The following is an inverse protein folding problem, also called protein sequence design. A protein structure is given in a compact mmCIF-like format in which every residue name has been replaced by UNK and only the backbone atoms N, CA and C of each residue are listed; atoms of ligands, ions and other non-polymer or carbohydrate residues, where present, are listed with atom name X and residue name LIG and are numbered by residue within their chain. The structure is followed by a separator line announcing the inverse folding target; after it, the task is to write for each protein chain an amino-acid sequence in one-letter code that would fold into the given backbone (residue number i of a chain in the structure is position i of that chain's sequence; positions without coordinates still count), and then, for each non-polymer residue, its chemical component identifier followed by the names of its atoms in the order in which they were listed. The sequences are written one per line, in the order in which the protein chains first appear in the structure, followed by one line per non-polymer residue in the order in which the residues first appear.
data_IF_108354812490
#
_entry.id   IF_108354812490
#
_cell.length_a   1.000
_cell.length_b   1.000
_cell.length_c   1.000
_cell.angle_alpha   90.00
_cell.angle_beta   90.00
_cell.angle_gamma   90.00
#
_symmetry.space_group_name_H-M   'P 1'
#
loop_
_entity.id
_entity.type
_entity.pdbx_description
1 polymer ?
#
# COMPACT_ATOMS: atom_id res chain seq x y z
N UNK A 1 2.65 31.38 30.50
CA UNK A 1 3.59 30.42 30.59
C UNK A 1 4.06 29.81 29.46
N UNK A 2 5.24 29.39 28.56
CA UNK A 2 5.33 29.33 27.13
C UNK A 2 5.48 27.95 27.37
N UNK A 3 4.56 26.92 26.89
CA UNK A 3 4.15 25.47 25.85
C UNK A 3 5.46 25.08 25.25
N UNK A 4 6.60 25.40 25.80
CA UNK A 4 7.87 24.96 24.76
C UNK A 4 7.85 23.65 25.08
N UNK A 5 7.65 23.14 23.60
CA UNK A 5 7.90 21.33 23.33
C UNK A 5 9.44 21.17 23.82
N UNK A 6 9.25 20.06 25.04
CA UNK A 6 11.00 19.50 24.76
C UNK A 6 11.98 19.49 24.19
N UNK A 7 13.11 19.88 24.23
CA UNK A 7 14.03 19.66 23.66
C UNK A 7 14.44 18.27 22.56
N UNK A 8 14.59 17.82 23.86
CA UNK A 8 14.58 16.31 23.70
C UNK A 8 13.33 15.69 22.65
N UNK A 9 12.29 15.86 22.95
CA UNK A 9 11.53 15.31 21.93
C UNK A 9 11.84 15.71 20.50
N UNK A 10 11.65 16.95 20.25
CA UNK A 10 12.17 17.72 19.31
C UNK A 10 12.98 16.92 18.17
N UNK A 11 14.43 16.19 19.23
CA UNK A 11 15.24 15.64 18.62
C UNK A 11 14.72 14.08 18.73
N UNK A 12 14.57 13.71 19.03
CA UNK A 12 13.66 12.07 19.06
C UNK A 12 12.92 11.94 18.35
N UNK A 13 12.24 12.92 17.95
CA UNK A 13 11.21 13.23 16.10
C UNK A 13 11.86 12.96 15.04
N UNK A 14 13.11 13.92 15.34
CA UNK A 14 13.77 14.72 14.32
C UNK A 14 14.78 13.18 13.91
N UNK A 15 15.25 12.64 15.24
CA UNK A 15 16.31 11.36 14.79
C UNK A 15 15.33 10.40 14.19
N UNK A 16 13.81 10.09 14.49
CA UNK A 16 13.70 8.96 13.85
C UNK A 16 13.20 9.51 12.58
N UNK A 17 12.76 10.77 12.15
CA UNK A 17 12.65 10.83 10.69
C UNK A 17 13.50 10.96 9.58
N UNK A 18 14.69 11.31 10.26
CA UNK A 18 16.63 11.37 9.77
C UNK A 18 16.37 10.27 9.47
N UNK A 19 16.75 9.09 10.57
CA UNK A 19 16.72 7.75 10.24
C UNK A 19 15.77 7.15 8.92
N UNK A 20 14.03 7.19 9.25
CA UNK A 20 13.88 6.92 8.37
C UNK A 20 13.76 6.92 6.55
N UNK A 21 14.18 8.69 6.22
CA UNK A 21 15.21 9.00 5.34
C UNK A 21 16.31 8.31 4.79
N UNK A 22 17.18 8.51 5.43
CA UNK A 22 18.70 8.17 5.21
C UNK A 22 18.55 6.51 4.98
N UNK A 23 17.82 5.77 5.57
CA UNK A 23 17.11 4.09 5.31
C UNK A 23 17.02 4.34 3.88
N UNK A 24 15.72 5.24 3.23
CA UNK A 24 15.19 5.03 2.20
C UNK A 24 16.16 5.24 1.08
N UNK A 25 16.95 6.13 1.41
CA UNK A 25 18.26 6.82 0.62
C UNK A 25 19.17 5.54 0.22
N UNK A 26 19.65 4.86 1.42
CA UNK A 26 20.43 3.95 0.94
C UNK A 26 19.93 2.69 0.54
N UNK A 27 18.43 2.31 1.08
CA UNK A 27 18.00 1.19 -0.08
C UNK A 27 17.96 1.53 -1.66
N UNK A 28 17.90 2.85 -1.65
CA UNK A 28 17.60 3.43 -3.40
C UNK A 28 19.40 3.79 -4.28
N UNK A 29 20.25 4.01 -3.48
CA UNK A 29 21.54 3.49 -3.67
C UNK A 29 21.90 2.45 -3.67
N UNK A 30 21.75 1.33 -3.02
CA UNK A 30 21.79 -0.24 -3.10
C UNK A 30 21.50 -0.81 -4.12
N UNK A 31 19.99 -0.30 -4.59
CA UNK A 31 19.20 -0.79 -5.51
C UNK A 31 19.84 -0.20 -6.76
N UNK A 32 19.97 0.94 -7.33
CA UNK A 32 20.70 1.03 -8.51
C UNK A 32 21.86 1.33 -8.35
N UNK A 33 22.53 0.69 -7.73
CA UNK A 33 24.04 1.02 -7.69
C UNK A 33 25.29 1.85 -8.59
N UNK A 34 24.37 3.26 -8.42
CA UNK A 34 24.79 4.77 -8.98
C UNK A 34 25.22 5.38 -8.00
N UNK A 35 26.34 6.03 -7.33
CA UNK A 35 27.26 7.09 -6.65
C UNK A 35 26.81 8.44 -7.16
N UNK A 36 25.77 8.79 -6.11
CA UNK A 36 25.32 9.97 -5.98
C UNK A 36 26.80 11.13 -5.88
N UNK A 37 26.15 12.34 -6.22
CA UNK A 37 27.28 13.67 -6.58
C UNK A 37 27.63 14.21 -5.30
N UNK A 38 26.44 14.14 -4.18
CA UNK A 38 27.11 14.48 -2.91
C UNK A 38 27.70 13.63 -2.11
N UNK A 39 27.91 12.18 -2.49
CA UNK A 39 28.63 11.46 -1.41
C UNK A 39 30.09 10.70 -2.58
N UNK A 40 30.71 11.28 -1.69
CA UNK A 40 32.99 10.82 -1.85
C UNK A 40 33.14 9.58 -2.22
N UNK A 41 34.16 9.64 -3.45
CA UNK A 41 33.97 7.95 -4.04
C UNK A 41 34.56 7.32 -2.89
N UNK A 42 35.38 7.42 -1.59
CA UNK A 42 35.76 7.02 -0.87
C UNK A 42 34.79 6.38 0.25
N UNK A 43 33.60 7.24 0.54
CA UNK A 43 32.68 6.66 0.98
C UNK A 43 31.28 5.58 0.52
N UNK A 44 31.84 6.07 -0.58
CA UNK A 44 30.85 5.16 -1.76
C UNK A 44 31.54 3.77 -2.07
N UNK A 45 32.80 3.56 -2.44
CA UNK A 45 33.78 2.22 -2.09
C UNK A 45 33.81 1.88 -0.77
N UNK A 46 33.13 2.57 0.59
CA UNK A 46 32.93 1.42 1.57
C UNK A 46 31.46 0.69 1.76
N UNK A 47 30.39 2.09 1.05
CA UNK A 47 29.14 0.99 0.97
C UNK A 47 29.10 -0.31 -0.13
N UNK A 48 29.90 0.13 -0.94
CA UNK A 48 30.07 -0.88 -1.61
C UNK A 48 30.45 -2.62 -1.24
N UNK A 49 31.71 -2.04 -0.78
CA UNK A 49 32.56 -3.00 0.21
C UNK A 49 31.58 -3.77 1.28
N UNK A 50 30.80 -2.87 1.80
CA UNK A 50 29.98 -3.42 2.93
C UNK A 50 28.94 -4.51 2.80
N UNK A 51 28.14 -3.71 1.60
CA UNK A 51 27.03 -4.40 0.84
C UNK A 51 27.39 -5.73 0.11
N UNK A 52 28.79 -6.17 -0.13
CA UNK A 52 29.58 -7.33 -0.61
C UNK A 52 30.02 -7.98 0.19
N UNK A 53 30.12 -7.76 1.79
CA UNK A 53 30.46 -8.49 3.03
C UNK A 53 29.35 -9.69 3.34
N UNK A 54 29.97 -10.68 3.37
CA UNK A 54 29.58 -11.67 3.59
C UNK A 54 29.13 -11.66 4.86
N UNK A 55 28.61 -10.84 5.74
CA UNK A 55 28.33 -10.91 6.56
C UNK A 55 26.55 -10.46 6.24
N UNK A 56 27.03 -9.10 5.75
CA UNK A 56 25.67 -8.36 4.90
C UNK A 56 24.91 -9.20 4.15
N UNK A 57 25.81 -10.09 3.03
CA UNK A 57 24.73 -11.11 2.52
C UNK A 57 24.52 -12.31 3.07
N UNK A 58 24.93 -12.99 4.19
CA UNK A 58 23.92 -13.70 5.16
C UNK A 58 23.14 -13.16 5.82
N UNK A 59 22.72 -12.08 6.03
CA UNK A 59 21.83 -11.19 6.48
C UNK A 59 20.66 -10.80 5.78
N UNK A 60 21.31 -10.52 4.64
CA UNK A 60 19.92 -10.77 3.31
C UNK A 60 19.11 -11.25 3.19
N UNK A 61 20.34 -13.12 2.98
CA UNK A 61 19.85 -14.27 2.53
C UNK A 61 18.31 -14.54 3.48
N UNK A 62 19.22 -14.39 5.14
CA UNK A 62 18.16 -15.03 5.72
C UNK A 62 17.03 -14.13 5.84
N UNK A 63 17.11 -13.06 5.74
CA UNK A 63 16.00 -12.16 5.74
C UNK A 63 14.78 -12.76 5.12
N UNK A 64 15.27 -12.92 3.44
CA UNK A 64 14.58 -13.40 2.25
C UNK A 64 14.01 -14.89 3.02
N UNK A 65 15.11 -15.61 3.62
CA UNK A 65 14.16 -17.18 3.88
C UNK A 65 13.16 -16.58 4.55
N UNK A 66 13.68 -15.99 5.85
CA UNK A 66 12.32 -15.41 6.77
C UNK A 66 11.37 -15.01 6.55
N UNK A 67 11.04 -14.29 4.85
CA UNK A 67 9.82 -13.37 4.73
C UNK A 67 9.11 -14.72 3.49
N UNK A 68 9.75 -15.71 3.26
CA UNK A 68 9.05 -16.74 2.57
C UNK A 68 9.53 -17.87 3.19
N UNK A 69 8.90 -17.88 4.18
CA UNK A 69 8.92 -18.84 5.55
C UNK A 69 7.09 -19.66 5.16
N UNK A 70 7.45 -20.59 4.68
CA UNK A 70 6.13 -21.54 4.40
C UNK A 70 5.75 -22.60 6.04
N UNK A 71 5.25 -21.43 7.02
CA UNK A 71 4.95 -22.21 8.73
C UNK A 71 3.98 -23.26 8.28
N UNK A 72 3.03 -23.29 7.76
CA UNK A 72 2.15 -25.06 7.35
C UNK A 72 2.64 -26.34 6.60
N UNK A 73 3.87 -25.77 6.37
CA UNK A 73 4.31 -26.77 5.48
C UNK A 73 4.44 -26.74 3.80
N UNK A 74 4.53 -27.31 3.12
CA UNK A 74 5.20 -27.17 1.12
C UNK A 74 3.95 -26.01 0.41
N UNK A 75 3.84 -25.46 0.20
CA UNK A 75 2.52 -24.74 -0.73
C UNK A 75 1.79 -24.25 -0.18
N UNK A 76 1.75 -23.66 1.31
CA UNK A 76 0.86 -22.54 2.10
C UNK A 76 1.74 -21.29 1.62
N UNK A 77 2.93 -21.23 1.42
CA UNK A 77 3.11 -19.77 1.28
C UNK A 77 3.31 -19.10 2.12
N UNK A 78 4.03 -17.63 1.62
CA UNK A 78 4.03 -16.64 3.18
C UNK A 78 2.39 -16.33 2.73
N UNK A 79 2.04 -15.87 4.63
CA UNK A 79 1.01 -15.13 5.08
C UNK A 79 0.89 -13.73 4.67
N UNK A 80 -0.22 -13.93 4.25
CA UNK A 80 -0.96 -12.64 3.73
C UNK A 80 -2.30 -12.28 4.34
N UNK A 81 -2.41 -10.60 4.49
CA UNK A 81 -3.73 -10.14 4.69
C UNK A 81 -4.47 -9.15 3.98
N UNK A 82 -5.80 -8.46 3.96
CA UNK A 82 -6.48 -7.87 3.13
C UNK A 82 -6.27 -6.65 3.92
N UNK A 83 -5.43 -6.18 5.13
CA UNK A 83 -6.25 -4.57 5.67
C UNK A 83 -5.44 -3.56 5.73
N UNK A 84 -4.08 -3.90 4.14
CA UNK A 84 -3.66 -2.70 3.81
C UNK A 84 -3.00 -2.27 5.02
N UNK A 85 -2.73 -0.30 4.55
CA UNK A 85 -1.82 0.21 5.70
C UNK A 85 -2.72 0.37 6.95
N UNK A 86 -3.85 0.02 7.12
CA UNK A 86 -4.39 0.37 8.09
C UNK A 86 -4.40 -0.70 9.39
N UNK A 87 -4.18 -0.36 10.89
CA UNK A 87 -3.80 -1.08 11.48
C UNK A 87 -5.21 -2.11 11.94
N UNK A 88 -4.66 -3.19 12.58
CA UNK A 88 -5.96 -4.49 12.52
C UNK A 88 -6.94 -4.28 13.91
N UNK A 89 -6.68 -2.91 14.92
CA UNK A 89 -7.20 -2.31 15.90
C UNK A 89 -8.29 -1.29 15.04
N UNK A 90 -7.52 -0.22 14.15
CA UNK A 90 -8.53 1.00 13.93
C UNK A 90 -9.50 0.13 12.92
N UNK A 91 -9.50 -1.06 12.09
CA UNK A 91 -9.84 -2.17 11.22
C UNK A 91 -11.37 -2.59 12.56
N UNK A 92 -11.02 -3.03 13.30
CA UNK A 92 -11.90 -3.58 14.48
C UNK A 92 -12.56 -2.94 14.80
N UNK A 93 -12.14 -1.49 15.00
CA UNK A 93 -12.68 -0.37 15.54
C UNK A 93 -14.03 0.36 14.46
N UNK A 94 -13.29 0.54 13.94
CA UNK A 94 -14.38 0.81 11.95
C UNK A 94 -15.78 -0.19 12.09
N UNK A 95 -15.17 -1.34 11.91
CA UNK A 95 -16.30 -2.55 11.61
C UNK A 95 -17.23 -2.75 13.12
N UNK A 96 -16.99 -2.54 14.65
CA UNK A 96 -17.42 -2.18 15.56
C UNK A 96 -18.25 -0.90 15.58
N UNK A 97 -18.18 0.24 15.42
CA UNK A 97 -18.99 1.54 15.16
C UNK A 97 -19.75 1.03 13.76
N UNK A 98 -19.82 0.43 12.75
CA UNK A 98 -20.37 0.29 11.76
C UNK A 98 -21.53 -0.76 12.23
N UNK A 99 -21.46 -1.77 12.95
CA UNK A 99 -22.70 -2.51 13.75
C UNK A 99 -22.75 -2.43 15.07
N UNK A 100 -24.23 -3.04 15.06
CA UNK A 100 -24.74 -3.07 16.17
C UNK A 100 -24.44 -3.92 17.40
N UNK A 101 -23.93 -4.66 16.75
CA UNK A 101 -22.98 -5.74 18.33
C UNK A 101 -21.38 -5.99 17.65
N UNK A 102 -20.60 -5.88 19.32
CA UNK A 102 -19.40 -5.97 19.17
C UNK A 102 -18.35 -7.43 17.89
N UNK A 103 -17.51 -6.77 16.78
CA UNK A 103 -17.54 -7.95 16.55
C UNK A 103 -16.37 -8.74 17.28
N UNK A 104 -16.54 -10.26 16.56
CA UNK A 104 -15.74 -11.42 17.38
C UNK A 104 -14.51 -10.95 16.58
N UNK A 105 -13.24 -11.85 17.24
CA UNK A 105 -11.99 -11.81 16.80
C UNK A 105 -11.82 -13.05 15.33
N UNK A 106 -12.93 -13.78 15.16
CA UNK A 106 -12.82 -14.31 13.96
C UNK A 106 -13.97 -13.72 12.93
N UNK A 107 -14.37 -12.76 13.45
CA UNK A 107 -15.14 -11.92 12.11
C UNK A 107 -14.20 -11.14 12.07
N UNK A 108 -13.08 -10.18 12.41
CA UNK A 108 -11.85 -9.44 12.01
C UNK A 108 -11.21 -10.51 11.22
N UNK A 109 -10.56 -11.67 12.09
CA UNK A 109 -9.59 -13.02 11.06
C UNK A 109 -10.34 -12.70 9.68
N UNK A 110 -11.87 -13.26 9.25
CA UNK A 110 -12.28 -13.51 8.08
C UNK A 110 -12.39 -12.19 7.68
N UNK A 111 -12.65 -10.81 7.84
CA UNK A 111 -12.33 -9.68 7.10
C UNK A 111 -10.97 -9.22 6.60
N UNK A 112 -10.18 -9.62 7.15
CA UNK A 112 -8.56 -9.45 6.86
C UNK A 112 -8.21 -10.56 6.15
N UNK A 113 -8.74 -11.67 6.14
CA UNK A 113 -7.98 -12.68 5.66
C UNK A 113 -8.80 -12.83 4.47
N UNK A 114 -9.61 -12.76 4.07
CA UNK A 114 -10.76 -13.53 2.99
C UNK A 114 -10.58 -12.27 1.66
N UNK A 115 -10.57 -12.42 0.16
CA UNK A 115 -10.31 -11.20 -0.61
C UNK A 115 -11.87 -10.70 -0.59
N UNK A 116 -11.24 -9.35 -1.03
CA UNK A 116 -12.36 -8.16 -1.25
C UNK A 116 -12.78 -7.87 0.16
N UNK A 117 -13.04 -8.55 1.47
CA UNK A 117 -13.77 -8.64 2.66
C UNK A 117 -14.93 -9.67 2.19
N UNK A 118 -14.84 -10.42 1.27
CA UNK A 118 -16.12 -11.53 1.41
C UNK A 118 -16.59 -12.29 2.22
N UNK A 119 -15.88 -12.69 3.47
CA UNK A 119 -15.94 -13.65 3.96
C UNK A 119 -16.15 -14.83 4.01
N UNK A 120 -15.54 -15.59 2.33
CA UNK A 120 -15.74 -16.63 1.37
C UNK A 120 -14.03 -17.13 1.43
N UNK A 121 -13.69 -16.49 0.27
CA UNK A 121 -12.91 -16.56 -0.16
C UNK A 121 -11.67 -15.89 0.34
N UNK A 122 -10.34 -17.11 1.01
CA UNK A 122 -9.03 -16.76 1.74
C UNK A 122 -7.84 -16.31 0.88
N UNK A 123 -7.41 -15.65 1.11
CA UNK A 123 -6.32 -15.15 0.31
C UNK A 123 -4.98 -15.64 0.04
N UNK A 124 -4.78 -16.45 0.82
CA UNK A 124 -4.01 -17.76 1.32
C UNK A 124 -4.37 -19.11 1.69
N UNK A 125 -3.25 -20.15 1.57
CA UNK A 125 -3.88 -21.57 2.12
C UNK A 125 -3.46 -21.30 3.78
N UNK A 126 -2.35 -21.02 4.16
CA UNK A 126 -2.54 -20.88 5.39
C UNK A 126 -3.27 -20.49 6.15
N UNK A 127 -4.35 -19.24 5.80
CA UNK A 127 -5.09 -18.61 6.89
C UNK A 127 -6.96 -19.05 6.75
N UNK A 128 -7.21 -20.25 5.44
CA UNK A 128 -7.90 -20.93 5.18
C UNK A 128 -7.78 -22.22 6.53
N UNK A 129 -6.72 -22.95 6.65
CA UNK A 129 -6.28 -23.88 6.97
C UNK A 129 -6.86 -23.43 8.54
N UNK A 130 -5.97 -22.20 9.13
CA UNK A 130 -6.33 -22.07 9.95
C UNK A 130 -7.62 -21.30 10.56
N UNK A 131 -8.56 -20.92 9.77
CA UNK A 131 -9.61 -20.72 9.87
C UNK A 131 -10.71 -22.45 10.26
N UNK A 132 -10.70 -23.23 9.25
CA UNK A 132 -10.63 -24.84 9.33
C UNK A 132 -10.23 -25.01 11.21
N UNK A 133 -9.15 -24.92 11.30
CA UNK A 133 -9.05 -25.29 12.82
C UNK A 133 -9.48 -24.55 13.90
N UNK A 134 -10.00 -23.55 13.66
CA UNK A 134 -10.78 -22.54 14.36
C UNK A 134 -12.64 -23.18 14.53
N UNK A 135 -13.00 -23.89 12.95
CA UNK A 135 -14.24 -23.80 13.54
C UNK A 135 -14.32 -25.41 13.94
N UNK A 136 -13.44 -26.41 13.27
CA UNK A 136 -13.08 -27.65 14.32
C UNK A 136 -12.78 -27.96 15.61
N UNK A 137 -12.15 -26.73 16.33
CA UNK A 137 -12.36 -26.63 17.98
C UNK A 137 -13.62 -25.66 17.99
N UNK A 138 -14.50 -24.68 17.58
CA UNK A 138 -15.70 -24.44 17.43
C UNK A 138 -17.08 -25.62 17.82
N UNK A 139 -16.78 -26.55 17.44
CA UNK A 139 -17.44 -27.72 17.10
C UNK A 139 -16.97 -28.64 18.22
N UNK A 140 -16.00 -29.02 18.37
CA UNK A 140 -15.50 -29.70 19.87
C UNK A 140 -16.08 -29.07 21.01
N UNK A 141 -15.80 -27.85 20.86
CA UNK A 141 -16.79 -26.96 22.13
C UNK A 141 -17.84 -27.20 22.28
N UNK A 142 -18.28 -26.73 21.24
CA UNK A 142 -20.19 -26.79 21.40
C UNK A 142 -20.57 -28.12 21.98
N UNK A 143 -19.99 -29.24 20.65
CA UNK A 143 -20.43 -30.48 21.27
C UNK A 143 -20.31 -30.87 22.62
N UNK A 144 -19.02 -30.68 23.29
CA UNK A 144 -18.90 -31.25 24.89
C UNK A 144 -19.48 -30.09 25.87
N UNK A 145 -20.04 -28.98 25.74
CA UNK A 145 -20.35 -28.26 26.38
C UNK A 145 -21.45 -27.42 25.96
N UNK A 146 -22.59 -27.76 25.50
CA UNK A 146 -23.99 -27.34 24.67
C UNK A 146 -24.15 -26.15 25.38
N UNK A 147 -24.64 -25.94 27.16
CA UNK A 147 -25.22 -25.01 27.46
C UNK A 147 -24.34 -23.61 27.77
N UNK A 148 -22.96 -24.27 27.18
CA UNK A 148 -22.26 -23.08 27.59
C UNK A 148 -22.00 -22.10 26.61
N UNK A 149 -21.43 -20.86 26.41
CA UNK A 149 -20.99 -19.87 25.68
C UNK A 149 -19.52 -20.36 25.54
N UNK A 150 -19.12 -20.13 24.32
CA UNK A 150 -17.61 -20.76 23.48
C UNK A 150 -17.03 -19.48 24.10
N UNK A 151 -15.79 -19.48 24.99
CA UNK A 151 -14.70 -17.79 25.12
C UNK A 151 -13.93 -18.24 23.41
N UNK A 152 -14.41 -17.34 22.81
CA UNK A 152 -14.38 -17.30 21.31
C UNK A 152 -12.42 -16.87 21.24
N UNK A 153 -11.91 -15.87 22.37
CA UNK A 153 -10.60 -15.40 22.73
C UNK A 153 -9.53 -16.35 23.16
N UNK A 154 -10.02 -17.36 24.11
CA UNK A 154 -9.60 -18.74 24.20
C UNK A 154 -9.22 -19.62 23.41
N UNK A 155 -10.06 -20.20 22.88
CA UNK A 155 -10.37 -21.02 21.84
C UNK A 155 -9.18 -20.49 20.51
N UNK A 156 -9.50 -19.41 20.26
CA UNK A 156 -8.62 -18.74 19.16
C UNK A 156 -7.43 -18.86 19.80
N UNK A 157 -6.88 -18.45 21.18
CA UNK A 157 -5.71 -18.62 21.37
C UNK A 157 -5.07 -20.18 21.80
N UNK A 158 -5.96 -21.08 21.77
CA UNK A 158 -5.65 -22.32 21.95
C UNK A 158 -5.04 -23.35 20.61
N UNK A 159 -5.86 -22.21 19.45
CA UNK A 159 -5.45 -22.68 17.63
C UNK A 159 -4.29 -21.81 16.83
N UNK A 160 -4.17 -21.08 17.90
CA UNK A 160 -2.77 -20.28 17.79
C UNK A 160 -1.71 -20.74 17.82
N UNK A 161 -1.93 -21.73 19.23
CA UNK A 161 -0.78 -22.57 20.20
C UNK A 161 0.66 -21.30 20.39
N UNK A 162 1.41 -21.37 20.13
CA UNK A 162 2.66 -20.70 20.57
C UNK A 162 2.62 -19.49 19.99
N UNK A 163 3.06 -18.28 20.26
CA UNK A 163 2.78 -17.25 20.00
C UNK A 163 4.35 -16.59 20.47
N UNK A 164 4.81 -16.96 19.53
CA UNK A 164 6.61 -15.75 19.51
C UNK A 164 6.32 -14.21 19.57
N UNK A 165 7.37 -14.25 20.59
CA UNK A 165 7.25 -12.55 20.69
C UNK A 165 5.98 -11.87 20.99
N UNK A 166 4.96 -12.66 22.07
CA UNK A 166 3.65 -12.32 22.06
C UNK A 166 3.14 -11.98 21.04
N UNK A 167 2.88 -12.41 19.57
CA UNK A 167 2.04 -12.07 18.44
C UNK A 167 1.35 -13.71 18.23
N UNK A 168 0.52 -13.35 18.22
CA UNK A 168 -1.17 -14.62 18.13
C UNK A 168 -1.14 -14.00 16.36
N UNK A 169 -0.99 -15.39 15.49
CA UNK A 169 -1.21 -14.97 14.37
C UNK A 169 -2.71 -14.16 14.01
N UNK A 170 -2.82 -13.85 12.90
CA UNK A 170 -3.89 -13.61 12.01
C UNK A 170 -4.61 -12.26 12.98
N UNK A 171 -3.93 -11.91 13.80
CA UNK A 171 -4.83 -10.58 15.18
C UNK A 171 -4.14 -9.21 14.78
N UNK A 172 -2.26 -9.25 13.91
CA UNK A 172 -1.78 -8.36 13.82
C UNK A 172 -1.66 -7.29 15.24
N UNK A 173 -1.74 -6.01 15.24
CA UNK A 173 -1.78 -5.39 16.18
C UNK A 173 -2.91 -5.29 17.66
N UNK A 174 -4.33 -5.87 17.26
CA UNK A 174 -5.38 -5.84 18.00
C UNK A 174 -5.13 -7.72 19.14
N UNK A 175 -4.31 -8.33 18.23
CA UNK A 175 -3.36 -9.61 19.14
C UNK A 175 -2.61 -8.95 21.05
N UNK A 176 -2.35 -8.15 20.11
CA UNK A 176 -1.74 -7.27 21.67
C UNK A 176 -2.58 -6.64 22.59
N UNK A 177 -3.32 -5.72 21.72
CA UNK A 177 -4.63 -5.12 22.61
C UNK A 177 -5.77 -5.78 23.20
N UNK A 178 -6.53 -7.13 22.40
CA UNK A 178 -7.04 -7.80 23.21
C UNK A 178 -6.42 -9.09 24.22
N UNK A 179 -5.16 -9.71 23.86
CA UNK A 179 -5.17 -11.03 24.17
C UNK A 179 -3.69 -10.78 25.15
N UNK A 180 -3.39 -9.79 26.10
CA UNK A 180 -2.58 -9.74 27.58
C UNK A 180 -1.36 -10.60 26.97
N UNK A 181 -0.63 -11.00 25.92
CA UNK A 181 0.52 -11.72 26.15
C UNK A 181 1.14 -10.31 26.45
N UNK A 182 2.66 -10.76 27.29
CA UNK A 182 3.66 -10.02 27.88
C UNK A 182 4.22 -8.99 27.33
N UNK A 183 4.05 -7.68 27.62
CA UNK A 183 4.67 -6.65 26.83
C UNK A 183 6.24 -6.98 26.94
N UNK A 184 6.45 -7.76 25.55
CA UNK A 184 7.81 -8.62 24.62
C UNK A 184 8.04 -6.74 23.75
N UNK A 185 8.43 -6.18 24.68
CA UNK A 185 9.08 -4.92 23.48
C UNK A 185 9.48 -5.21 22.35
N UNK A 186 8.94 -5.31 21.22
CA UNK A 186 9.71 -6.18 20.25
C UNK A 186 9.73 -4.40 19.47
N UNK A 187 10.50 -3.79 18.96
CA UNK A 187 10.37 -2.66 17.66
C UNK A 187 9.83 -3.25 16.56
N UNK A 188 8.95 -2.76 16.91
CA UNK A 188 7.98 -2.20 15.24
C UNK A 188 7.74 -0.64 15.91
N UNK A 189 8.30 0.00 14.85
CA UNK A 189 8.15 1.47 14.71
C UNK A 189 6.38 1.55 15.27
N UNK A 190 6.61 1.74 16.41
CA UNK A 190 5.26 2.64 17.06
C UNK A 190 5.68 3.81 16.75
N UNK A 191 4.69 3.98 15.09
CA UNK A 191 4.01 5.58 15.13
C UNK A 191 3.79 5.97 16.22
N UNK A 192 4.28 6.68 16.74
CA UNK A 192 3.75 7.53 18.05
C UNK A 192 2.28 7.82 17.66
N UNK A 193 0.93 8.15 18.18
CA UNK A 193 0.30 8.63 18.03
C UNK A 193 -0.21 9.65 17.35
N UNK A 194 -0.90 9.51 16.29
CA UNK A 194 -0.97 10.79 14.63
C UNK A 194 -1.02 12.19 15.99
N UNK A 195 0.14 12.94 15.82
CA UNK A 195 -0.03 14.31 15.98
C UNK A 195 -1.31 14.47 15.20
N UNK A 196 -1.67 15.27 16.03
CA UNK A 196 -3.30 16.19 15.15
C UNK A 196 -2.68 16.92 13.83
N UNK A 197 -3.39 16.64 13.16
CA UNK A 197 -3.20 17.11 11.38
C UNK A 197 -3.02 18.20 11.31
N UNK A 198 -3.08 19.28 12.43
CA UNK A 198 -3.10 20.69 12.64
C UNK A 198 -1.55 20.75 13.09
N UNK A 199 -0.66 20.10 13.95
CA UNK A 199 0.28 20.19 14.01
C UNK A 199 1.61 20.00 13.01
N UNK A 200 0.99 18.98 12.48
CA UNK A 200 1.56 18.30 11.16
C UNK A 200 1.75 19.97 9.81
N UNK A 201 0.54 21.02 9.98
CA UNK A 201 0.52 21.65 8.95
C UNK A 201 1.44 23.09 9.60
N UNK A 202 1.44 23.45 11.10
CA UNK A 202 2.55 24.35 11.75
C UNK A 202 3.56 23.40 11.22
N UNK A 203 4.24 22.67 11.53
CA UNK A 203 6.12 21.91 10.70
C UNK A 203 6.34 22.21 9.39
N UNK A 204 5.12 21.89 8.69
CA UNK A 204 5.00 21.92 7.19
C UNK A 204 5.33 23.42 6.98
N UNK A 205 4.10 24.45 7.72
CA UNK A 205 4.69 25.83 7.14
C UNK A 205 5.98 26.45 7.87
N UNK A 206 6.42 25.95 9.13
CA UNK A 206 7.83 26.42 9.44
C UNK A 206 8.98 26.16 8.50
N UNK A 207 8.40 24.68 7.70
CA UNK A 207 9.48 24.03 7.21
C UNK A 207 9.32 24.82 5.78
N UNK A 208 8.11 25.56 5.18
CA UNK A 208 8.59 26.21 4.25
C UNK A 208 9.09 27.38 4.46
N UNK A 209 8.60 28.49 5.88
CA UNK A 209 9.35 29.58 5.64
C UNK A 209 10.81 28.94 5.86
N UNK A 210 11.69 28.12 6.23
CA UNK A 210 12.92 28.24 5.97
C UNK A 210 13.59 27.57 5.02
N UNK A 211 13.14 27.53 3.86
CA UNK A 211 12.93 26.69 2.66
C UNK A 211 13.25 28.66 1.86
N UNK A 212 11.41 29.23 2.14
CA UNK A 212 11.78 30.72 1.70
C UNK A 212 12.91 31.50 2.60
N UNK A 213 13.34 31.38 3.75
CA UNK A 213 14.70 31.87 3.92
C UNK A 213 16.04 31.42 3.19
N UNK A 214 16.38 30.32 2.89
CA UNK A 214 17.52 29.53 2.32
C UNK A 214 17.47 30.04 1.08
N UNK A 215 16.27 30.44 0.62
CA UNK A 215 16.33 30.57 -0.83
C UNK A 215 16.26 32.11 -1.27
N UNK A 216 16.47 33.24 0.14
CA UNK A 216 16.33 34.87 -0.03
C UNK A 216 17.56 35.20 0.44
N UNK A 217 17.96 34.33 0.85
CA UNK A 217 19.55 34.74 1.92
C UNK A 217 20.62 34.09 1.65
N UNK A 218 20.50 32.93 0.99
CA UNK A 218 21.84 31.37 0.54
C UNK A 218 22.28 31.83 -1.20
N UNK A 219 20.82 31.70 -1.73
CA UNK A 219 20.86 32.12 -3.31
C UNK A 219 20.76 30.46 -3.38
N UNK A 220 20.76 29.89 -2.77
CA UNK A 220 20.62 28.23 -2.63
C UNK A 220 19.21 27.72 -4.04
N UNK A 221 19.15 27.67 -4.73
CA UNK A 221 18.06 26.87 -5.26
C UNK A 221 18.28 25.33 -5.19
N UNK A 222 18.11 24.57 -4.82
CA UNK A 222 17.73 23.17 -5.14
C UNK A 222 17.02 22.99 -6.35
N UNK A 223 17.69 23.11 -7.35
CA UNK A 223 17.33 22.84 -8.89
C UNK A 223 18.26 21.14 -9.03
N UNK A 224 17.77 20.07 -8.74
CA UNK A 224 18.04 18.89 -8.50
C UNK A 224 16.62 18.02 -8.31
N UNK A 225 15.71 18.43 -9.31
CA UNK A 225 14.49 17.18 -9.42
C UNK A 225 13.56 18.00 -10.86
N UNK A 226 14.43 17.23 -11.78
CA UNK A 226 14.04 17.79 -12.99
C UNK A 226 12.04 17.02 -12.81
N UNK A 227 11.70 18.23 -12.49
CA UNK A 227 10.43 18.66 -12.57
C UNK A 227 10.15 19.94 -13.01
N UNK A 228 9.73 19.97 -14.50
CA UNK A 228 9.45 21.96 -15.03
C UNK A 228 8.11 22.24 -14.10
N UNK A 229 8.51 23.75 -13.79
CA UNK A 229 7.68 24.50 -12.40
C UNK A 229 6.24 23.90 -13.75
N UNK A 230 5.38 24.06 -13.09
CA UNK A 230 3.87 23.53 -13.90
C UNK A 230 3.52 25.36 -14.44
N UNK A 231 3.82 25.48 -15.62
CA UNK A 231 3.21 26.87 -16.07
C UNK A 231 1.98 26.93 -16.10
N UNK A 232 1.47 28.23 -15.83
CA UNK A 232 -0.17 28.40 -15.98
C UNK A 232 -0.59 27.38 -17.18
N UNK A 233 -1.53 27.11 -17.39
CA UNK A 233 -1.89 26.27 -18.58
C UNK A 233 -2.20 27.59 -19.51
N UNK A 234 -2.16 27.39 -20.85
CA UNK A 234 -2.18 27.90 -21.59
C UNK A 234 -3.39 28.33 -21.88
N UNK A 235 -4.11 29.08 -22.15
CA UNK A 235 -5.34 29.96 -23.05
C UNK A 235 -6.10 29.25 -23.89
N UNK A 236 -7.09 28.54 -23.37
CA UNK A 236 -8.06 27.26 -24.28
C UNK A 236 -7.91 28.37 -26.04
N UNK A 237 -7.99 27.63 -26.55
CA UNK A 237 -7.96 27.74 -28.20
C UNK A 237 -8.74 28.68 -28.32
N UNK A 238 -9.17 29.09 -29.40
CA UNK A 238 -10.47 29.91 -29.59
C UNK A 238 -11.27 28.72 -30.42
N UNK A 239 -12.75 28.57 -30.03
CA UNK A 239 -14.02 27.43 -30.28
C UNK A 239 -13.81 27.44 -32.38
N UNK A 240 -13.95 25.90 -32.56
CA UNK A 240 -13.26 26.33 -34.20
C UNK A 240 -14.44 26.53 -34.63
N UNK A 241 -14.96 27.02 -35.96
CA UNK A 241 -15.76 27.96 -36.70
C UNK A 241 -16.56 26.76 -37.12
N UNK A 242 -17.80 27.37 -36.78
CA UNK A 242 -19.32 27.13 -36.95
C UNK A 242 -19.17 25.87 -37.98
N UNK A 243 -19.61 24.43 -37.80
CA UNK A 243 -19.96 23.39 -39.05
C UNK A 243 -21.00 24.10 -39.92
N UNK A 244 -20.16 24.09 -41.54
CA UNK A 244 -21.16 24.90 -42.49
C UNK A 244 -21.94 23.24 -42.31
N UNK A 245 -23.35 23.70 -41.80
CA UNK A 245 -24.38 22.73 -42.23
C UNK A 245 -24.79 23.14 -43.91
N UNK A 246 -25.04 22.36 -44.32
CA UNK A 246 -25.92 22.20 -45.58
C UNK A 246 -25.83 22.69 -46.99
N UNK A 247 -25.46 21.41 -47.49
CA UNK A 247 -25.78 21.28 -49.06
C UNK A 247 -25.46 22.33 -50.33
N UNK A 248 -25.46 21.30 -51.23
CA UNK A 248 -25.39 20.89 -52.31
C UNK A 248 -25.00 19.91 -53.46
N UNK A 249 -25.17 19.09 -53.68
CA UNK A 249 -24.86 17.66 -54.34
C UNK A 249 -24.28 18.60 -55.64
N UNK A 250 -23.35 17.91 -56.31
CA UNK A 250 -22.90 18.58 -57.67
C UNK A 250 -23.74 18.26 -58.47
N UNK A 251 -24.37 19.41 -59.32
CA UNK A 251 -25.13 19.50 -60.52
C UNK A 251 -24.60 18.64 -61.72
N UNK A 252 -24.90 17.54 -61.68
CA UNK A 252 -25.23 16.68 -62.94
C UNK A 252 -25.66 17.51 -64.40
N UNK A 253 -24.88 18.26 -64.64
CA UNK A 253 -25.92 19.04 -66.10
C UNK A 253 -26.49 17.58 -66.79
N UNK A 254 -27.63 17.96 -67.73
CA UNK A 254 -28.01 16.38 -68.35
C UNK A 254 -27.39 16.52 -69.73
N UNK A 255 -26.31 15.42 -69.78
CA UNK A 255 -26.13 15.17 -71.50
C UNK A 255 -27.20 14.54 -71.80
N UNK A 256 -27.28 15.35 -73.30
CA UNK A 256 -28.36 15.41 -74.13
C UNK A 256 -28.42 13.62 -74.31
N UNK A 257 -29.55 13.29 -74.67
CA UNK A 257 -29.90 11.61 -74.97
C UNK A 257 -29.54 11.55 -77.01
N UNK A 258 -29.90 10.38 -77.22
CA UNK A 258 -28.94 9.52 -78.10
C UNK A 258 -28.90 9.57 -79.19
N UNK A 259 -28.13 9.03 -80.05
CA UNK A 259 -28.21 8.50 -81.26
C UNK A 259 -27.39 7.25 -81.57
N UNK A 260 -28.38 6.53 -81.20
CA UNK A 260 -28.54 5.41 -82.47
C UNK A 260 -27.42 4.70 -83.48
N UNK A 261 -26.97 3.25 -82.96
CA UNK A 261 -26.19 3.05 -84.06
C UNK A 261 -25.90 1.53 -83.86
N UNK A 262 -26.81 0.34 -83.93
CA UNK A 262 -26.72 -0.98 -84.72
C UNK A 262 -25.71 -1.65 -83.87
N UNK A 263 -25.80 -3.03 -83.19
CA UNK A 263 -26.43 -4.26 -84.00
C UNK A 263 -26.43 -5.09 -83.12
N UNK A 264 -27.54 -5.91 -83.69
CA UNK A 264 -27.73 -7.55 -83.20
C UNK A 264 -27.72 -7.95 -82.14
N UNK A 265 -28.96 -8.38 -81.33
CA UNK A 265 -29.20 -9.60 -80.59
C UNK A 265 -28.85 -11.21 -81.48
N UNK A 266 -28.57 -11.99 -80.62
CA UNK A 266 -29.50 -12.95 -80.87
C UNK A 266 -29.32 -14.26 -79.48
N UNK A 267 -29.95 -13.90 -78.49
CA UNK A 267 -30.89 -15.00 -78.01
C UNK A 267 -30.69 -16.40 -78.10
N UNK A 268 -30.02 -16.89 -76.70
CA UNK A 268 -30.52 -18.65 -76.55
C UNK A 268 -31.60 -18.95 -77.87
N UNK A 269 -30.92 -20.64 -77.95
CA UNK A 269 -30.89 -21.37 -76.54
C UNK A 269 -30.75 -23.03 -77.15
N UNK A 270 -30.90 -23.78 -75.78
CA UNK A 270 -30.80 -25.41 -76.25
C UNK A 270 -29.35 -25.99 -75.72
#
# INVERSE_FOLDING_TARGET
MDDAIPEDLIRAAYDTHAGTRYTALMHKLKKNRVQPVYVTDEAWRRYLEYWESEDFLARSRQATTNRNTEVEGPGTGPSKHGGGSVSFVTTNERLTDSSETPRTVNELYLHLHTVNHDGMTFIDTRSERFYDRLQRRRQELTQATPDQSVDDEAMYLNVAGECPKGRVYGLGSLGRKKMRYADHGASTSQMPEMVPRAEFDIVAEQLRKVMEFMHQHLGMTMDGAGLSQPQPPPPPPPPPPPPHDQQQPPQIDPADPPQQGDNVERETQE
#
